data_IF_624025578859
#
_entry.id   IF_624025578859
#
_cell.length_a   1.000
_cell.length_b   1.000
_cell.length_c   1.000
_cell.angle_alpha   90.00
_cell.angle_beta   90.00
_cell.angle_gamma   90.00
#
_symmetry.space_group_name_H-M   'P 1'
#
loop_
_entity.id
_entity.type
_entity.pdbx_description
1 polymer ?
#
# COMPACT_ATOMS: atom_id res chain seq x y z
N UNK A 1 -13.67 20.17 9.32
CA UNK A 1 -13.66 19.60 8.13
C UNK A 1 -13.33 18.16 8.69
N UNK A 2 -14.26 17.25 9.57
CA UNK A 2 -14.03 15.68 9.15
C UNK A 2 -13.69 15.38 8.23
N UNK A 3 -13.25 14.66 7.52
CA UNK A 3 -12.78 13.97 5.76
C UNK A 3 -13.44 12.79 5.92
N UNK A 4 -14.50 12.56 6.15
CA UNK A 4 -15.12 11.33 6.25
C UNK A 4 -14.19 10.31 5.38
N UNK A 5 -13.99 9.34 5.90
CA UNK A 5 -12.98 8.56 5.26
C UNK A 5 -14.30 7.66 4.85
N UNK A 6 -14.56 8.08 3.51
CA UNK A 6 -15.34 7.06 2.46
C UNK A 6 -14.90 5.76 2.27
N UNK A 7 -15.87 5.08 3.27
CA UNK A 7 -15.66 3.42 3.05
C UNK A 7 -15.10 3.02 1.79
N UNK A 8 -14.32 2.42 1.72
CA UNK A 8 -14.08 1.64 -0.10
C UNK A 8 -15.63 1.15 -0.76
N UNK A 9 -16.69 0.77 -0.04
CA UNK A 9 -18.08 0.52 -0.14
C UNK A 9 -18.61 1.94 -1.36
N UNK A 10 -18.55 2.94 -0.57
CA UNK A 10 -18.80 4.21 -1.54
C UNK A 10 -17.93 4.65 -2.56
N UNK A 11 -16.95 4.46 -2.78
CA UNK A 11 -16.28 4.87 -3.48
C UNK A 11 -16.19 3.90 -4.68
N UNK A 12 -16.67 4.51 -6.03
CA UNK A 12 -16.35 4.37 -7.44
C UNK A 12 -15.66 3.51 -7.69
N UNK A 13 -15.37 2.30 -8.98
CA UNK A 13 -14.92 1.90 -9.59
C UNK A 13 -13.26 2.18 -9.77
N UNK A 14 -13.81 3.64 -10.24
CA UNK A 14 -12.32 4.32 -10.51
C UNK A 14 -11.85 4.75 -9.51
N UNK A 15 -12.90 5.71 -8.60
CA UNK A 15 -11.70 5.61 -6.90
C UNK A 15 -10.94 5.36 -6.51
N UNK A 16 -11.48 3.48 -6.29
CA UNK A 16 -10.87 2.16 -6.07
C UNK A 16 -9.66 1.95 -7.10
N UNK A 17 -9.34 2.10 -7.98
CA UNK A 17 -8.61 1.81 -8.51
C UNK A 17 -7.52 2.93 -9.16
N UNK A 18 -7.62 4.03 -8.95
CA UNK A 18 -7.23 5.26 -8.67
C UNK A 18 -6.31 5.48 -7.25
N UNK A 19 -6.99 4.75 -6.01
CA UNK A 19 -6.41 4.48 -5.17
C UNK A 19 -5.18 3.32 -4.48
N UNK A 20 -5.47 2.70 -5.36
CA UNK A 20 -4.66 1.33 -5.58
C UNK A 20 -3.37 1.69 -6.50
N UNK A 21 -3.71 2.11 -7.83
CA UNK A 21 -2.06 3.01 -7.96
C UNK A 21 -1.67 3.71 -7.50
N UNK A 22 -1.97 4.94 -6.44
CA UNK A 22 -1.88 5.12 -5.61
C UNK A 22 -0.60 4.75 -4.70
N UNK A 23 -1.38 3.84 -3.77
CA UNK A 23 -1.01 2.95 -2.76
C UNK A 23 0.44 2.11 -3.62
N UNK A 24 0.50 1.14 -4.79
CA UNK A 24 1.08 0.41 -5.13
C UNK A 24 2.11 1.63 -5.61
N UNK A 25 2.56 2.83 -6.51
CA UNK A 25 3.79 3.72 -6.78
C UNK A 25 3.99 3.64 -4.87
N UNK A 26 3.44 4.20 -3.82
CA UNK A 26 4.08 4.54 -2.44
C UNK A 26 4.75 3.67 -2.29
N UNK A 27 4.47 1.90 -2.26
CA UNK A 27 5.01 0.88 -2.22
C UNK A 27 6.57 0.84 -2.90
N UNK A 28 6.26 1.49 -3.83
CA UNK A 28 7.87 1.23 -4.94
C UNK A 28 8.81 1.96 -4.46
N UNK A 29 8.17 3.64 -4.24
CA UNK A 29 8.83 4.75 -3.86
C UNK A 29 9.43 4.39 -2.41
N UNK A 30 8.85 3.71 -1.41
CA UNK A 30 9.40 3.21 -0.42
C UNK A 30 10.06 1.69 -0.48
N UNK A 31 10.10 0.80 -1.42
CA UNK A 31 10.87 -0.25 -1.81
C UNK A 31 12.18 0.44 -2.01
N UNK A 32 12.68 1.32 -2.99
CA UNK A 32 13.46 2.03 -3.83
C UNK A 32 14.76 2.56 -2.10
N UNK A 33 13.50 3.38 -1.04
CA UNK A 33 14.25 3.83 -0.17
C UNK A 33 14.64 2.96 0.80
N UNK A 34 13.99 1.76 0.66
CA UNK A 34 14.47 0.06 1.25
C UNK A 34 15.76 -0.22 1.11
N UNK A 35 15.98 -0.16 0.18
CA UNK A 35 16.69 -0.84 -0.97
C UNK A 35 17.96 0.06 -0.30
N UNK A 36 18.03 1.38 -0.58
CA UNK A 36 19.08 2.12 -0.22
C UNK A 36 19.41 2.10 1.05
N UNK A 37 18.86 1.85 1.81
CA UNK A 37 19.21 1.80 3.28
C UNK A 37 19.72 0.30 3.57
N UNK A 38 19.67 -0.68 2.55
CA UNK A 38 20.18 -2.08 2.84
C UNK A 38 19.42 -3.12 3.47
N UNK A 39 18.15 -2.80 3.25
CA UNK A 39 16.48 -3.21 3.86
C UNK A 39 16.22 -4.10 2.69
N UNK A 40 16.69 -5.03 2.36
CA UNK A 40 16.32 -5.86 0.59
C UNK A 40 14.89 -6.77 0.88
N UNK A 41 14.79 -7.16 2.31
CA UNK A 41 13.42 -7.86 2.14
C UNK A 41 12.61 -7.11 2.32
N UNK A 42 12.30 -5.96 2.85
CA UNK A 42 11.72 -4.70 2.93
C UNK A 42 11.08 -4.15 1.49
N UNK A 43 11.99 -3.90 0.68
CA UNK A 43 12.05 -3.94 -0.48
C UNK A 43 11.60 -4.87 -1.46
N UNK A 44 11.81 -6.00 -1.83
CA UNK A 44 11.43 -7.08 -2.42
C UNK A 44 9.58 -7.46 -1.67
N UNK A 45 9.41 -7.51 -0.73
CA UNK A 45 8.21 -7.20 0.14
C UNK A 45 7.06 -6.06 -0.89
N UNK A 46 7.29 -4.60 -0.96
CA UNK A 46 7.15 -3.70 -0.77
C UNK A 46 6.95 -3.85 -2.55
N UNK A 47 7.66 -3.91 -3.37
CA UNK A 47 7.58 -4.22 -4.70
C UNK A 47 6.64 -5.46 -5.42
N UNK A 48 6.61 -6.29 -4.57
CA UNK A 48 5.75 -7.62 -5.06
C UNK A 48 4.28 -7.13 -4.30
N UNK A 49 4.09 -6.26 -3.30
CA UNK A 49 2.82 -6.12 -3.00
C UNK A 49 2.64 -4.90 -3.94
N UNK A 50 3.37 -4.24 -4.31
CA UNK A 50 2.92 -3.03 -5.50
C UNK A 50 2.27 -3.48 -6.96
N UNK A 51 3.29 -5.14 -7.65
CA UNK A 51 2.71 -5.43 -8.41
C UNK A 51 1.34 -6.29 -8.35
N UNK A 52 1.09 -6.62 -7.24
CA UNK A 52 -0.36 -7.40 -7.37
C UNK A 52 -1.16 -6.39 -6.73
N UNK A 53 -1.01 -5.46 -6.09
CA UNK A 53 -1.81 -4.36 -6.21
C UNK A 53 -2.23 -3.57 -7.85
N UNK A 54 -1.33 -3.43 -8.52
CA UNK A 54 -1.29 -2.78 -9.90
C UNK A 54 -2.48 -3.86 -10.86
N UNK A 55 -1.93 -4.94 -10.70
CA UNK A 55 -2.11 -5.87 -11.37
C UNK A 55 -4.02 -6.03 -10.76
N UNK A 56 -4.26 -6.06 -9.73
CA UNK A 56 -5.97 -6.36 -8.99
C UNK A 56 -6.38 -4.76 -9.70
N UNK A 57 -5.86 -3.56 -9.51
CA UNK A 57 -6.35 -2.22 -9.97
C UNK A 57 -7.06 -2.55 -11.52
N UNK A 58 -6.14 -3.08 -12.10
CA UNK A 58 -6.44 -3.15 -13.28
C UNK A 58 -7.43 -4.10 -13.74
N UNK A 59 -7.52 -5.56 -12.89
CA UNK A 59 -8.50 -6.40 -12.97
C UNK A 59 -9.89 -5.97 -12.32
N UNK A 60 -10.20 -4.70 -11.77
CA UNK A 60 -11.20 -4.75 -10.53
C UNK A 60 -12.83 -4.79 -11.22
N UNK A 61 -12.67 -4.98 -12.38
CA UNK A 61 -13.87 -5.19 -12.83
C UNK A 61 -14.72 -6.38 -12.88
N UNK A 62 -13.83 -7.52 -12.79
CA UNK A 62 -13.65 -9.20 -12.41
C UNK A 62 -13.09 -9.42 -11.09
N UNK A 63 -12.04 -8.94 -10.48
CA UNK A 63 -11.60 -8.99 -9.07
C UNK A 63 -12.69 -8.14 -7.95
N UNK A 64 -12.53 -9.57 -6.78
CA UNK A 64 -13.22 -9.83 -6.03
C UNK A 64 -13.16 -8.26 -4.47
N UNK A 65 -14.13 -7.49 -4.99
CA UNK A 65 -13.95 -6.54 -3.89
C UNK A 65 -13.23 -6.16 -2.71
N UNK A 66 -13.07 -7.76 -1.48
CA UNK A 66 -13.23 -7.68 -0.13
C UNK A 66 -11.31 -7.96 -0.64
N UNK A 67 -10.68 -8.66 -1.36
CA UNK A 67 -9.28 -9.26 -1.65
C UNK A 67 -8.96 -7.66 -1.88
N UNK A 68 -9.45 -7.06 -2.94
CA UNK A 68 -8.76 -5.42 -3.42
C UNK A 68 -8.70 -4.79 -1.89
N UNK A 69 -9.59 -5.31 -1.12
CA UNK A 69 -9.91 -4.22 0.14
C UNK A 69 -8.95 -4.61 1.49
N UNK A 70 -8.10 -6.35 1.15
CA UNK A 70 -7.18 -6.49 2.30
C UNK A 70 -5.60 -6.30 1.54
N UNK A 71 -5.50 -6.03 0.17
CA UNK A 71 -4.54 -5.61 -0.33
C UNK A 71 -3.98 -4.10 -0.40
N UNK A 72 -4.95 -3.55 -0.06
CA UNK A 72 -5.10 -1.93 0.01
C UNK A 72 -4.60 -1.90 2.11
N UNK A 73 -5.53 -2.50 2.49
CA UNK A 73 -5.35 -2.49 4.44
C UNK A 73 -3.37 -3.30 4.24
N UNK A 74 -3.19 -4.21 3.33
CA UNK A 74 -2.06 -4.50 3.61
C UNK A 74 -0.38 -3.88 3.23
N UNK A 75 -0.80 -3.34 2.21
CA UNK A 75 -0.21 -1.99 1.70
C UNK A 75 0.27 -0.61 2.95
N UNK A 76 -1.01 -0.30 3.13
CA UNK A 76 -0.95 0.33 4.42
C UNK A 76 -0.04 0.27 5.30
N UNK A 77 -0.11 -0.84 6.12
CA UNK A 77 0.43 -1.44 7.42
C UNK A 77 1.52 -1.78 7.00
N UNK A 78 2.21 -2.22 5.55
CA UNK A 78 3.40 -1.95 5.43
C UNK A 78 4.43 -0.57 5.10
N UNK A 79 3.72 0.24 4.46
CA UNK A 79 3.87 1.37 4.46
C UNK A 79 4.39 2.10 5.83
N UNK A 80 3.37 1.60 6.81
CA UNK A 80 3.25 2.29 8.51
C UNK A 80 4.57 2.05 9.09
N UNK A 81 4.83 0.24 8.56
CA UNK A 81 6.33 -0.62 9.23
C UNK A 81 7.17 0.55 9.06
N UNK A 82 7.75 0.99 7.72
CA UNK A 82 8.75 1.63 6.70
C UNK A 82 8.51 2.41 8.28
N UNK A 83 7.29 3.38 7.93
CA UNK A 83 7.40 4.55 8.19
C UNK A 83 7.68 5.22 9.96
N UNK A 84 7.26 4.08 10.48
CA UNK A 84 7.30 3.43 12.16
C UNK A 84 9.04 2.41 12.17
N UNK A 85 9.73 2.54 11.40
CA UNK A 85 10.96 2.01 11.50
C UNK A 85 11.62 2.81 11.49
N UNK A 86 11.53 3.93 11.86
CA UNK A 86 12.54 4.78 12.49
C UNK A 86 12.79 3.86 14.18
N UNK A 87 13.78 3.40 14.76
CA UNK A 87 13.88 2.92 16.42
C UNK A 87 13.54 4.07 16.57
N UNK A 88 12.15 3.92 17.82
CA UNK A 88 11.91 5.01 18.68
C UNK A 88 13.63 4.17 19.72
N UNK A 89 14.31 5.05 19.46
CA UNK A 89 15.63 4.74 20.58
C UNK A 89 14.78 5.58 21.85
N UNK A 90 14.52 4.70 22.66
CA UNK A 90 14.03 4.75 23.85
C UNK A 90 15.34 4.32 24.58
N UNK A 91 15.89 5.77 24.45
CA UNK A 91 17.28 5.99 25.00
C UNK A 91 16.78 6.48 26.33
N UNK A 92 17.18 5.62 27.20
CA UNK A 92 16.72 5.58 29.27
C UNK A 92 15.14 5.60 29.41
#
# INVERSE_FOLDING_TARGET
MRESAKTLDAMTLRERSDLMTSVANALEATAEKAQEIGNDRYAANSISLARIIDGCAGDLVTSNLPAAELLLQHGIRLLALFKGGTPRTTLH
#
